data_IF_665191825635
#
_entry.id   IF_665191825635
#
_cell.length_a   1.000
_cell.length_b   1.000
_cell.length_c   1.000
_cell.angle_alpha   90.00
_cell.angle_beta   90.00
_cell.angle_gamma   90.00
#
_symmetry.space_group_name_H-M   'P 1'
#
loop_
_entity.id
_entity.type
_entity.pdbx_description
1 polymer ?
#
# COMPACT_ATOMS: atom_id res chain seq x y z
N UNK A 1 3.06 -18.51 -1.90
CA UNK A 1 2.50 -16.91 -1.20
C UNK A 1 4.21 -16.16 -1.34
N UNK A 2 4.65 -16.68 0.03
CA UNK A 2 5.88 -16.21 0.11
C UNK A 2 6.91 -15.16 -0.88
N UNK A 3 6.93 -16.03 -1.86
CA UNK A 3 7.33 -15.18 -3.16
C UNK A 3 6.83 -14.20 -3.70
N UNK A 4 5.39 -14.16 -3.90
CA UNK A 4 4.33 -13.03 -4.45
C UNK A 4 3.86 -12.37 -3.69
N UNK A 5 4.21 -12.44 -2.48
CA UNK A 5 3.68 -10.98 -1.18
C UNK A 5 4.12 -9.87 -1.38
N UNK A 6 5.73 -9.62 -1.88
CA UNK A 6 6.17 -8.31 -2.05
C UNK A 6 5.92 -7.77 -3.63
N UNK A 7 4.89 -8.56 -4.49
CA UNK A 7 4.79 -8.34 -5.84
C UNK A 7 3.34 -8.20 -5.92
N UNK A 8 2.51 -8.54 -5.05
CA UNK A 8 0.60 -8.78 -5.45
C UNK A 8 0.53 -8.10 -3.93
N UNK A 9 -1.12 -7.53 -4.55
CA UNK A 9 -1.71 -7.56 -3.07
C UNK A 9 -2.47 -9.11 -2.77
N UNK A 10 -2.41 -9.96 -1.53
CA UNK A 10 -2.81 -10.53 -1.32
C UNK A 10 -3.97 -11.38 0.02
N UNK A 11 -5.17 -11.66 -0.82
CA UNK A 11 -6.38 -11.66 -0.07
C UNK A 11 -6.52 -12.89 0.26
N UNK A 12 -6.27 -13.45 1.55
CA UNK A 12 -6.19 -14.74 1.97
C UNK A 12 -7.81 -15.66 1.84
N UNK A 13 -8.05 -17.01 0.85
CA UNK A 13 -9.32 -17.13 0.85
C UNK A 13 -9.40 -18.58 1.26
N UNK A 14 -10.37 -19.21 2.04
CA UNK A 14 -10.96 -20.47 2.33
C UNK A 14 -12.08 -20.86 1.11
N UNK A 15 -12.06 -22.04 0.00
CA UNK A 15 -12.39 -22.06 -0.69
C UNK A 15 -13.35 -22.80 -0.02
N UNK A 16 -15.04 -22.92 -1.03
CA UNK A 16 -15.67 -24.40 -0.41
C UNK A 16 -15.68 -24.72 1.34
N UNK A 17 -15.92 -23.50 1.24
CA UNK A 17 -16.59 -23.21 2.82
C UNK A 17 -17.84 -24.60 3.59
N UNK A 18 -18.58 -24.79 2.55
CA UNK A 18 -19.69 -25.62 2.64
C UNK A 18 -19.26 -27.19 3.04
N UNK A 19 -17.88 -27.59 2.64
CA UNK A 19 -17.77 -28.61 3.39
C UNK A 19 -16.89 -28.69 4.79
N UNK A 20 -16.72 -27.42 5.36
CA UNK A 20 -16.03 -27.34 6.61
C UNK A 20 -17.49 -27.01 7.64
N UNK A 21 -17.54 -27.80 8.78
CA UNK A 21 -18.79 -27.33 10.25
C UNK A 21 -18.03 -25.81 10.83
N UNK A 22 -19.14 -25.03 10.80
CA UNK A 22 -18.61 -23.46 11.69
C UNK A 22 -17.20 -23.92 12.66
N UNK A 23 -17.85 -24.84 13.64
CA UNK A 23 -16.48 -24.86 14.54
C UNK A 23 -15.35 -25.32 13.87
N UNK A 24 -15.10 -26.59 12.60
CA UNK A 24 -13.97 -26.65 11.73
C UNK A 24 -13.48 -25.52 11.07
N UNK A 25 -14.25 -24.68 10.62
CA UNK A 25 -14.02 -23.46 9.75
C UNK A 25 -13.19 -22.13 10.94
N UNK A 26 -13.81 -22.28 11.79
CA UNK A 26 -13.20 -21.39 13.30
C UNK A 26 -11.55 -21.65 13.31
N UNK A 27 -11.64 -23.03 13.57
CA UNK A 27 -10.29 -23.52 14.02
C UNK A 27 -9.37 -23.54 13.01
N UNK A 28 -10.00 -23.83 11.25
CA UNK A 28 -8.92 -23.42 10.25
C UNK A 28 -8.67 -21.85 9.47
N UNK A 29 -9.68 -20.95 10.46
CA UNK A 29 -9.13 -19.71 10.09
C UNK A 29 -8.16 -19.57 11.06
N UNK A 30 -7.98 -20.11 12.21
CA UNK A 30 -6.88 -20.03 13.13
C UNK A 30 -5.94 -20.26 12.57
N UNK A 31 -5.75 -21.73 12.23
CA UNK A 31 -4.19 -22.16 11.86
C UNK A 31 -3.93 -21.14 10.65
N UNK A 32 -5.12 -20.99 9.69
CA UNK A 32 -4.20 -20.15 8.50
C UNK A 32 -3.84 -18.61 8.99
N UNK A 33 -4.55 -18.09 9.85
CA UNK A 33 -3.76 -17.26 10.49
C UNK A 33 -2.62 -17.37 11.18
N UNK A 34 -2.05 -18.56 11.88
CA UNK A 34 -1.43 -18.62 13.07
C UNK A 34 -0.08 -19.04 11.87
N UNK A 35 0.04 -19.81 10.34
CA UNK A 35 0.79 -20.22 9.42
C UNK A 35 0.69 -18.94 8.82
N UNK A 36 0.05 -17.91 8.26
CA UNK A 36 0.58 -16.28 7.62
C UNK A 36 1.29 -15.49 8.31
N UNK A 37 1.03 -15.74 10.06
CA UNK A 37 2.30 -15.01 10.77
C UNK A 37 3.26 -15.10 10.89
N UNK A 38 3.50 -16.77 11.41
CA UNK A 38 4.58 -17.69 11.16
C UNK A 38 5.70 -17.59 10.43
N UNK A 39 5.07 -17.52 9.20
CA UNK A 39 5.61 -17.18 7.66
C UNK A 39 6.23 -16.16 7.17
N UNK A 40 5.72 -15.16 7.88
CA UNK A 40 6.18 -13.44 7.72
C UNK A 40 5.11 -13.27 6.41
N UNK A 41 4.43 -13.86 6.30
CA UNK A 41 3.02 -13.44 4.59
C UNK A 41 2.58 -11.88 4.83
N UNK A 42 3.52 -11.19 4.09
CA UNK A 42 2.48 -9.72 3.95
C UNK A 42 0.97 -10.04 3.10
N UNK A 43 0.14 -9.94 3.65
CA UNK A 43 -1.32 -9.95 3.49
C UNK A 43 -1.52 -8.44 3.41
N UNK A 44 -2.94 -8.18 2.47
CA UNK A 44 -3.19 -6.62 2.35
C UNK A 44 -3.84 -6.54 3.76
N UNK A 45 -3.88 -5.44 4.54
CA UNK A 45 -3.90 -4.90 5.88
C UNK A 45 -5.26 -4.23 5.37
N UNK A 46 -6.38 -4.22 5.62
CA UNK A 46 -7.40 -3.68 5.73
C UNK A 46 -8.00 -2.25 6.97
N UNK A 47 -6.49 -1.90 7.28
CA UNK A 47 -6.36 -0.80 8.39
C UNK A 47 -7.33 -1.44 9.62
N UNK A 48 -7.99 -0.41 10.48
CA UNK A 48 -8.89 -0.58 11.12
C UNK A 48 -10.35 -0.13 10.55
N UNK A 49 -10.44 -0.88 9.26
CA UNK A 49 -12.32 -0.37 8.59
C UNK A 49 -13.40 -1.17 8.85
N UNK A 50 -13.89 -0.51 9.60
CA UNK A 50 -15.41 -0.97 9.90
C UNK A 50 -16.03 -1.94 8.53
N UNK A 51 -16.68 -2.98 8.90
CA UNK A 51 -17.28 -3.91 7.88
C UNK A 51 -18.45 -3.09 7.97
N UNK A 52 -19.25 -2.22 8.71
CA UNK A 52 -20.41 -2.08 8.77
C UNK A 52 -20.42 -0.82 7.77
N UNK A 53 -19.48 -0.14 8.06
CA UNK A 53 -19.07 1.10 6.76
C UNK A 53 -18.92 1.18 5.48
N UNK A 54 -18.65 -0.45 5.38
CA UNK A 54 -18.16 -1.09 3.90
C UNK A 54 -19.70 -1.21 2.92
N UNK A 55 -20.59 -1.39 3.95
CA UNK A 55 -21.33 -2.39 3.95
C UNK A 55 -22.65 -1.36 3.38
N UNK A 56 -22.54 -0.25 3.88
CA UNK A 56 -23.35 0.74 4.28
C UNK A 56 -23.59 1.67 2.83
N UNK A 57 -22.35 1.51 2.05
CA UNK A 57 -22.02 2.22 1.18
C UNK A 57 -22.61 1.21 -0.34
N UNK A 58 -22.92 -0.39 -0.03
CA UNK A 58 -23.58 -1.04 -0.73
C UNK A 58 -25.42 -1.67 -0.25
N UNK A 59 -25.61 -0.46 0.36
CA UNK A 59 -27.14 -0.38 0.43
C UNK A 59 -27.83 -1.72 1.01
N UNK A 60 -26.38 -2.71 1.70
CA UNK A 60 -26.60 -3.97 2.69
C UNK A 60 -26.98 -3.36 4.16
N UNK A 61 -28.20 -3.65 4.32
CA UNK A 61 -28.59 -3.67 5.77
C UNK A 61 -28.12 -4.82 6.78
N UNK A 62 -26.98 -4.30 7.40
CA UNK A 62 -26.23 -5.32 8.12
C UNK A 62 -27.25 -5.01 9.95
N UNK A 63 -28.28 -4.47 10.31
CA UNK A 63 -28.68 -3.88 11.21
C UNK A 63 -30.09 -4.60 11.21
N UNK A 64 -30.91 -4.98 10.37
CA UNK A 64 -32.29 -4.99 10.31
C UNK A 64 -32.98 -6.02 10.54
N UNK A 65 -31.75 -7.06 11.57
CA UNK A 65 -32.36 -8.61 12.17
C UNK A 65 -31.51 -9.70 12.28
N UNK A 66 -31.40 -9.93 13.53
CA UNK A 66 -29.90 -10.37 14.18
C UNK A 66 -30.03 -12.21 14.11
N UNK A 67 -30.67 -12.30 13.16
CA UNK A 67 -30.49 -13.69 12.77
C UNK A 67 -30.22 -13.68 11.07
N UNK A 68 -29.66 -12.52 10.51
CA UNK A 68 -29.60 -12.30 8.76
C UNK A 68 -28.27 -12.11 8.67
N UNK A 69 -26.97 -11.48 9.72
CA UNK A 69 -26.13 -11.09 9.51
C UNK A 69 -25.07 -12.11 10.53
N UNK A 70 -24.08 -12.67 9.69
CA UNK A 70 -22.96 -13.29 10.95
C UNK A 70 -22.37 -12.35 11.67
N UNK A 71 -21.91 -11.59 11.24
CA UNK A 71 -21.02 -9.91 11.92
C UNK A 71 -21.57 -8.78 12.23
N UNK A 72 -21.48 -8.44 13.23
CA UNK A 72 -21.72 -6.71 14.11
C UNK A 72 -21.08 -5.75 13.15
N UNK A 73 -21.51 -4.79 12.71
CA UNK A 73 -20.93 -3.19 12.37
C UNK A 73 -20.01 -3.16 12.69
N UNK A 74 -19.76 -3.09 13.88
CA UNK A 74 -18.33 -3.10 14.25
C UNK A 74 -17.21 -3.82 14.42
N UNK A 75 -17.45 -5.34 13.61
CA UNK A 75 -16.27 -5.47 12.90
C UNK A 75 -15.42 -5.69 12.34
N UNK A 76 -14.23 -5.80 12.53
CA UNK A 76 -13.14 -5.51 12.11
C UNK A 76 -12.96 -6.09 10.51
N UNK A 77 -12.52 -6.04 9.36
CA UNK A 77 -12.77 -6.69 8.36
C UNK A 77 -11.41 -7.58 8.35
N UNK A 78 -10.19 -7.15 8.80
CA UNK A 78 -9.44 -7.82 9.34
C UNK A 78 -9.48 -9.46 10.31
N UNK A 79 -10.29 -9.29 11.55
CA UNK A 79 -10.86 -10.10 12.24
C UNK A 79 -11.72 -11.39 11.34
N UNK A 80 -12.29 -10.63 10.30
CA UNK A 80 -12.99 -11.87 9.40
C UNK A 80 -12.44 -12.59 8.82
N UNK A 81 -10.50 -12.14 7.76
CA UNK A 81 -10.02 -12.24 7.23
C UNK A 81 -9.20 -13.69 7.66
N UNK A 82 -9.34 -15.03 7.18
CA UNK A 82 -9.55 -15.00 5.68
C UNK A 82 -11.07 -15.33 5.28
N UNK A 83 -11.30 -15.10 4.57
CA UNK A 83 -12.91 -14.91 3.88
C UNK A 83 -13.37 -16.58 3.59
N UNK A 84 -14.70 -16.64 4.35
CA UNK A 84 -14.81 -18.24 4.15
C UNK A 84 -16.14 -18.12 2.86
N UNK A 85 -15.41 -18.35 1.83
CA UNK A 85 -16.12 -18.62 0.31
C UNK A 85 -16.96 -19.53 0.06
N UNK A 86 -18.58 -19.49 -0.37
CA UNK A 86 -18.82 -20.38 -1.14
C UNK A 86 -19.15 -19.93 -2.24
N UNK A 87 -18.79 -20.21 -3.53
CA UNK A 87 -19.38 -19.77 -5.14
C UNK A 87 -19.99 -21.12 -5.79
N UNK A 88 -20.96 -20.60 -6.90
CA UNK A 88 -21.80 -21.51 -8.41
C UNK A 88 -21.79 -20.49 -9.17
N UNK A 89 -21.78 -21.29 -9.97
CA UNK A 89 -22.22 -20.81 -11.61
C UNK A 89 -24.04 -21.42 -11.56
N UNK A 90 -24.55 -21.99 -10.58
CA UNK A 90 -25.86 -22.34 -11.19
C UNK A 90 -26.49 -21.00 -10.84
N UNK A 91 -27.68 -20.50 -11.55
CA UNK A 91 -28.52 -19.54 -11.13
C UNK A 91 -29.90 -20.31 -10.88
N UNK A 92 -30.29 -19.78 -10.20
CA UNK A 92 -32.38 -19.65 -9.83
C UNK A 92 -32.95 -18.31 -10.33
N UNK A 93 -33.96 -18.64 -10.80
CA UNK A 93 -34.87 -17.51 -10.84
C UNK A 93 -35.96 -17.38 -9.64
N UNK A 94 -35.65 -16.83 -9.02
CA UNK A 94 -36.77 -16.38 -7.70
C UNK A 94 -38.10 -15.66 -8.52
N UNK A 95 -39.14 -16.37 -7.75
CA UNK A 95 -41.05 -16.10 -7.81
C UNK A 95 -40.94 -14.34 -8.61
N UNK A 96 -39.69 -13.35 -7.70
CA UNK A 96 -39.51 -12.11 -8.12
C UNK A 96 -38.62 -11.44 -9.37
N UNK A 97 -38.52 -12.48 -10.63
CA UNK A 97 -37.73 -12.69 -11.49
C UNK A 97 -36.28 -12.25 -11.26
N UNK A 98 -35.95 -11.61 -9.24
CA UNK A 98 -34.40 -11.80 -9.08
C UNK A 98 -33.54 -13.38 -9.44
N UNK A 99 -32.41 -12.78 -9.67
CA UNK A 99 -31.35 -14.38 -10.18
C UNK A 99 -30.39 -14.41 -9.18
N UNK A 100 -30.69 -15.70 -7.94
CA UNK A 100 -29.50 -15.98 -7.42
C UNK A 100 -28.80 -16.98 -7.59
N UNK A 101 -27.23 -16.99 -6.96
CA UNK A 101 -26.29 -18.43 -6.85
C UNK A 101 -26.49 -18.92 -6.59
N UNK A 102 -26.77 -20.13 -6.61
CA UNK A 102 -27.34 -21.84 -5.81
C UNK A 102 -26.38 -22.75 -6.24
N UNK A 103 -26.23 -23.26 -4.98
CA UNK A 103 -25.12 -24.37 -4.68
C UNK A 103 -26.01 -26.11 -4.61
N UNK A 104 -26.81 -26.73 -5.34
CA UNK A 104 -27.75 -27.96 -4.87
C UNK A 104 -26.92 -29.06 -4.42
N UNK A 105 -27.29 -29.62 -3.47
CA UNK A 105 -26.54 -30.92 -2.70
C UNK A 105 -28.23 -32.05 -2.70
N UNK A 106 -28.23 -33.20 -2.64
CA UNK A 106 -29.26 -34.11 -2.38
C UNK A 106 -30.08 -33.76 -0.96
N UNK A 107 -29.09 -32.99 -0.15
CA UNK A 107 -30.31 -33.16 0.68
C UNK A 107 -30.26 -31.66 1.11
N UNK A 108 -30.47 -30.80 0.31
CA UNK A 108 -30.52 -29.30 0.11
C UNK A 108 -30.11 -28.39 -0.38
N UNK A 109 -30.70 -27.44 -0.86
CA UNK A 109 -29.72 -26.31 -1.80
C UNK A 109 -29.29 -24.87 -0.91
N UNK A 110 -28.26 -24.26 -0.97
CA UNK A 110 -26.95 -23.51 -0.31
C UNK A 110 -27.70 -22.45 -1.59
N UNK A 111 -27.75 -21.26 -0.97
CA UNK A 111 -27.82 -19.89 -1.55
C UNK A 111 -26.62 -19.09 -1.16
N UNK A 112 -25.72 -18.79 -2.11
CA UNK A 112 -24.35 -18.31 -2.67
C UNK A 112 -24.26 -16.82 -1.78
N UNK A 113 -25.64 -16.08 -1.92
CA UNK A 113 -25.67 -14.64 -2.10
C UNK A 113 -26.07 -14.33 -0.51
N UNK A 114 -25.92 -15.13 0.14
CA UNK A 114 -26.46 -15.54 1.36
C UNK A 114 -25.58 -15.37 3.03
N UNK A 115 -26.24 -13.99 3.59
CA UNK A 115 -24.91 -13.36 4.55
C UNK A 115 -24.47 -14.68 5.63
N UNK A 116 -25.45 -15.18 5.49
CA UNK A 116 -25.62 -15.94 7.29
C UNK A 116 -24.39 -17.38 7.03
N UNK A 117 -24.62 -18.01 5.77
CA UNK A 117 -23.43 -19.29 5.13
C UNK A 117 -22.67 -18.68 4.53
N UNK A 118 -22.54 -17.20 3.62
CA UNK A 118 -21.08 -17.26 3.09
C UNK A 118 -20.77 -16.19 2.95
N UNK A 119 -19.36 -15.53 3.36
CA UNK A 119 -18.41 -14.45 3.30
C UNK A 119 -18.30 -13.75 2.24
N UNK A 120 -18.59 -14.61 1.12
CA UNK A 120 -19.09 -13.82 -0.31
C UNK A 120 -19.29 -12.72 -0.46
N UNK A 121 -20.38 -12.12 0.07
CA UNK A 121 -21.03 -10.79 -0.18
C UNK A 121 -20.05 -9.90 0.48
N UNK A 122 -19.83 -9.56 1.93
CA UNK A 122 -18.42 -9.25 2.23
C UNK A 122 -17.13 -9.06 1.68
N UNK A 123 -16.86 -9.81 0.87
CA UNK A 123 -15.40 -10.38 -0.33
C UNK A 123 -15.87 -9.33 -1.31
N UNK A 124 -16.86 -9.27 -2.02
CA UNK A 124 -18.04 -8.54 -2.43
C UNK A 124 -17.95 -7.05 -2.29
N UNK A 125 -18.13 -6.82 -1.65
CA UNK A 125 -18.40 -5.80 -1.08
C UNK A 125 -17.10 -4.89 -1.02
N UNK A 126 -16.22 -5.77 -0.08
CA UNK A 126 -15.03 -4.94 0.52
C UNK A 126 -14.04 -4.97 -1.19
N UNK A 127 -13.85 -5.71 -2.02
CA UNK A 127 -13.38 -5.82 -3.29
C UNK A 127 -13.66 -5.05 -4.48
N UNK A 128 -15.14 -4.87 -4.56
CA UNK A 128 -15.99 -4.08 -5.73
C UNK A 128 -16.15 -2.70 -5.30
N UNK A 129 -15.95 -2.56 -4.29
CA UNK A 129 -16.74 -1.40 -3.25
C UNK A 129 -15.92 -0.28 -2.53
N UNK A 130 -15.25 -0.37 -1.58
CA UNK A 130 -14.97 0.25 -0.62
C UNK A 130 -13.31 0.44 -1.22
N UNK A 131 -12.47 -0.47 -0.97
CA UNK A 131 -11.34 -0.84 -0.83
C UNK A 131 -10.15 -1.17 -2.54
N UNK A 132 -11.63 -1.03 -3.24
CA UNK A 132 -10.96 -1.11 -5.02
C UNK A 132 -9.88 -0.07 -5.57
N UNK A 133 -10.30 1.04 -4.78
CA UNK A 133 -9.20 2.25 -5.11
C UNK A 133 -7.81 2.24 -4.17
N UNK A 134 -8.15 1.56 -2.94
CA UNK A 134 -6.86 1.62 -1.73
C UNK A 134 -6.33 0.32 -2.42
N UNK A 135 -6.31 -0.53 -2.89
CA UNK A 135 -5.71 -1.85 -3.84
C UNK A 135 -4.95 -1.52 -4.82
N UNK A 136 -5.51 -0.59 -5.65
CA UNK A 136 -4.91 0.23 -6.86
C UNK A 136 -3.83 1.17 -6.46
N UNK A 137 -4.06 1.90 -5.62
CA UNK A 137 -3.27 2.79 -4.91
C UNK A 137 -1.56 2.17 -4.35
N UNK A 138 -2.05 1.02 -3.94
CA UNK A 138 -0.82 0.45 -2.96
C UNK A 138 -0.59 -0.11 -3.93
N UNK A 139 -0.99 -1.13 -5.36
CA UNK A 139 -0.32 -1.77 -6.47
C UNK A 139 0.47 -0.72 -6.95
N UNK A 140 -0.03 0.61 -7.44
CA UNK A 140 1.09 1.46 -7.80
C UNK A 140 1.66 2.24 -7.45
N UNK A 141 1.99 2.86 -6.04
CA UNK A 141 2.78 3.37 -5.48
C UNK A 141 3.82 2.38 -4.47
N UNK A 142 3.18 1.63 -3.97
CA UNK A 142 4.04 0.43 -3.23
C UNK A 142 4.50 -0.78 -4.25
N UNK A 143 3.85 -1.56 -4.75
CA UNK A 143 4.43 -2.78 -5.41
C UNK A 143 5.47 -2.63 -6.53
N UNK A 144 4.36 -1.58 -7.87
CA UNK A 144 4.88 -0.85 -8.97
C UNK A 144 6.32 -0.40 -8.71
N UNK A 145 6.08 0.75 -7.80
CA UNK A 145 7.40 1.94 -7.52
C UNK A 145 8.55 0.77 -6.94
N UNK A 146 8.39 -0.19 -5.60
CA UNK A 146 9.57 -0.87 -5.64
C UNK A 146 9.99 -1.85 -6.63
N UNK A 147 9.94 -2.58 -7.14
CA UNK A 147 9.70 -3.42 -8.55
C UNK A 147 10.31 -1.69 -9.81
N UNK A 148 9.98 -0.84 -10.11
CA UNK A 148 10.85 -0.05 -10.80
C UNK A 148 12.25 0.34 -10.15
N UNK A 149 11.88 0.72 -8.66
CA UNK A 149 13.32 0.73 -8.46
C UNK A 149 14.56 -0.53 -8.69
N UNK A 150 13.89 -1.44 -8.39
CA UNK A 150 14.87 -2.47 -7.72
C UNK A 150 15.41 -2.88 -9.65
N UNK A 151 14.42 -2.45 -10.41
CA UNK A 151 14.93 -2.39 -12.13
C UNK A 151 15.90 -1.58 -12.52
N UNK A 152 15.80 -0.23 -12.04
CA UNK A 152 16.09 1.02 -12.00
C UNK A 152 18.00 0.83 -11.55
N UNK A 153 17.73 0.29 -10.20
CA UNK A 153 18.99 -0.13 -9.76
C UNK A 153 19.77 -1.45 -10.70
N UNK A 154 19.33 -2.44 -10.59
CA UNK A 154 20.04 -3.49 -11.85
C UNK A 154 20.51 -3.26 -12.80
N UNK A 155 19.90 -2.28 -13.64
CA UNK A 155 20.07 -1.57 -15.09
C UNK A 155 20.97 -0.57 -14.64
N UNK A 156 21.54 0.22 -13.49
CA UNK A 156 22.65 0.77 -13.39
C UNK A 156 23.74 0.07 -13.18
N UNK A 157 24.12 -1.48 -12.92
CA UNK A 157 25.09 -2.23 -12.37
C UNK A 157 25.29 -2.61 -14.18
N UNK A 158 24.43 -2.67 -14.62
CA UNK A 158 24.91 -3.07 -16.08
C UNK A 158 24.89 -1.63 -17.38
N UNK A 159 24.82 -0.48 -17.02
CA UNK A 159 24.87 0.54 -18.12
C UNK A 159 26.94 0.44 -17.26
N UNK A 160 27.97 -0.08 -17.58
CA UNK A 160 29.20 0.42 -17.88
C UNK A 160 29.22 1.08 -18.66
N UNK A 161 29.13 2.37 -18.46
CA UNK A 161 29.54 3.90 -19.10
C UNK A 161 30.61 3.60 -19.57
N UNK A 162 30.99 3.52 -21.11
CA UNK A 162 31.84 3.46 -22.19
C UNK A 162 32.64 4.64 -21.57
N UNK A 163 33.63 4.17 -21.03
CA UNK A 163 34.52 5.31 -20.35
C UNK A 163 34.90 6.08 -21.76
N UNK A 164 34.16 7.17 -21.87
CA UNK A 164 34.90 8.44 -23.21
C UNK A 164 35.79 9.33 -21.80
N UNK A 165 36.90 8.26 -22.07
CA UNK A 165 37.92 9.40 -20.98
C UNK A 165 38.14 10.65 -22.18
N UNK A 166 37.58 11.44 -21.00
CA UNK A 166 38.07 12.87 -21.32
C UNK A 166 39.88 13.26 -20.41
N UNK A 167 39.99 13.72 -21.61
CA UNK A 167 42.01 13.88 -21.12
C UNK A 167 41.70 14.70 -20.27
N UNK A 168 41.92 14.01 -18.60
CA UNK A 168 41.69 15.53 -17.75
C UNK A 168 43.34 15.94 -17.31
N UNK A 169 43.85 17.12 -18.07
CA UNK A 169 45.08 17.40 -17.64
C UNK A 169 45.18 19.11 -16.54
N UNK A 170 45.10 18.43 -15.49
CA UNK A 170 45.00 20.03 -14.18
C UNK A 170 44.62 19.20 -13.24
N UNK A 171 45.74 18.77 -12.51
CA UNK A 171 46.37 19.00 -10.77
C UNK A 171 45.01 18.90 -9.63
N UNK A 172 45.28 17.72 -8.91
CA UNK A 172 45.11 17.61 -7.40
C UNK A 172 43.97 18.24 -6.60
N UNK A 173 42.97 17.83 -5.94
CA UNK A 173 43.73 17.47 -4.52
C UNK A 173 42.12 16.80 -4.29
N UNK A 174 42.55 15.76 -3.04
CA UNK A 174 41.73 14.37 -2.64
C UNK A 174 41.56 14.77 -1.19
N UNK A 175 39.95 15.02 -0.72
CA UNK A 175 40.01 14.67 0.32
C UNK A 175 38.41 14.46 0.78
N UNK A 176 38.12 13.54 1.24
CA UNK A 176 37.57 12.49 2.16
C UNK A 176 35.93 12.71 1.99
N UNK A 177 35.26 11.31 2.19
CA UNK A 177 34.03 10.82 2.80
C UNK A 177 32.73 11.73 3.71
N UNK A 178 31.71 11.15 3.48
CA UNK A 178 30.60 10.45 3.92
C UNK A 178 29.27 11.82 4.52
N UNK A 179 27.97 10.70 4.18
CA UNK A 179 26.70 10.99 4.08
C UNK A 179 26.14 12.35 4.34
N UNK A 180 25.28 12.57 3.12
CA UNK A 180 23.92 13.07 3.21
C UNK A 180 22.69 12.45 3.10
N UNK A 181 22.04 12.45 4.32
CA UNK A 181 20.56 12.43 4.70
C UNK A 181 19.54 13.04 3.62
N UNK A 182 18.91 12.31 3.37
CA UNK A 182 17.61 12.41 2.19
C UNK A 182 16.79 13.63 2.63
N UNK A 183 16.46 14.24 1.28
CA UNK A 183 15.21 15.34 1.00
C UNK A 183 15.32 15.24 -0.11
N UNK A 184 13.83 14.17 -0.05
CA UNK A 184 12.73 14.01 -1.08
C UNK A 184 12.18 15.91 -1.54
N UNK A 185 12.53 16.12 -2.94
CA UNK A 185 11.32 17.13 -3.83
C UNK A 185 11.38 17.03 -4.93
N UNK A 186 10.34 15.81 -5.55
CA UNK A 186 9.87 15.45 -6.73
C UNK A 186 9.40 17.11 -7.80
N UNK A 187 9.71 17.04 -8.57
CA UNK A 187 9.51 17.95 -9.97
C UNK A 187 9.75 17.28 -11.27
N UNK A 188 8.81 16.33 -12.14
CA UNK A 188 9.01 16.34 -13.18
C UNK A 188 9.73 16.48 -13.96
N UNK A 189 10.25 15.19 -14.70
CA UNK A 189 10.57 15.35 -15.98
C UNK A 189 9.89 15.02 -17.40
N UNK A 190 9.48 16.06 -17.76
CA UNK A 190 8.95 16.39 -19.33
C UNK A 190 10.30 16.72 -20.08
N UNK A 191 10.34 15.78 -21.23
CA UNK A 191 11.20 16.38 -22.12
C UNK A 191 10.75 17.79 -22.62
N UNK A 192 12.07 18.33 -22.30
CA UNK A 192 12.22 19.56 -22.63
C UNK A 192 13.20 19.68 -23.98
N UNK A 193 14.01 20.08 -24.75
CA UNK A 193 15.05 19.80 -25.61
C UNK A 193 15.83 21.27 -24.56
N UNK A 194 17.33 21.04 -24.69
CA UNK A 194 17.74 21.98 -23.84
C UNK A 194 18.26 22.96 -24.56
N UNK A 195 17.51 24.34 -24.72
CA UNK A 195 17.93 25.45 -25.00
C UNK A 195 19.30 25.84 -24.08
N UNK A 196 20.04 26.22 -24.70
CA UNK A 196 21.04 27.06 -23.57
C UNK A 196 21.20 28.37 -22.79
N UNK A 197 19.96 28.76 -23.19
CA UNK A 197 19.77 29.66 -22.54
C UNK A 197 18.58 29.32 -21.15
N UNK A 198 18.26 28.38 -21.50
CA UNK A 198 16.86 28.19 -20.25
C UNK A 198 18.04 27.42 -19.07
N UNK A 199 18.81 26.36 -19.33
CA UNK A 199 20.33 26.37 -18.45
C UNK A 199 20.84 27.44 -17.81
N UNK A 200 21.33 28.45 -18.53
CA UNK A 200 21.98 29.50 -18.04
C UNK A 200 21.17 30.40 -16.72
N UNK A 201 19.80 30.42 -16.99
CA UNK A 201 18.99 30.81 -16.26
C UNK A 201 18.91 29.81 -15.07
N UNK A 202 18.68 28.69 -14.68
CA UNK A 202 18.69 28.34 -14.51
C UNK A 202 19.77 27.91 -13.29
N UNK A 203 21.20 27.87 -13.66
CA UNK A 203 22.91 28.34 -12.98
C UNK A 203 22.59 29.91 -12.32
N UNK A 204 21.97 30.61 -13.17
CA UNK A 204 21.88 32.40 -12.49
C UNK A 204 21.14 32.06 -10.83
N UNK A 205 20.08 31.51 -10.80
CA UNK A 205 18.83 31.07 -9.85
C UNK A 205 19.66 30.35 -8.63
N UNK A 206 20.13 29.43 -9.25
CA UNK A 206 20.92 28.62 -8.30
C UNK A 206 22.24 29.28 -7.36
N UNK A 207 23.18 30.25 -8.08
CA UNK A 207 23.55 31.06 -6.82
C UNK A 207 23.25 32.08 -6.44
N UNK A 208 21.97 32.42 -6.90
CA UNK A 208 21.54 33.75 -6.44
C UNK A 208 21.25 32.88 -4.50
N UNK A 209 19.94 31.35 -5.00
CA UNK A 209 20.01 30.94 -3.93
C UNK A 209 21.16 30.50 -2.82
N UNK A 210 22.00 30.14 -3.62
CA UNK A 210 23.25 30.00 -2.68
C UNK A 210 23.69 30.69 -2.08
N UNK A 211 24.03 32.02 -2.29
CA UNK A 211 24.14 33.25 -1.61
C UNK A 211 23.13 34.06 -0.20
N UNK A 212 22.08 33.50 -0.67
CA UNK A 212 21.27 33.51 0.29
C UNK A 212 21.50 33.18 1.45
N UNK A 213 21.27 31.30 0.96
CA UNK A 213 21.83 30.30 2.22
C UNK A 213 23.03 30.76 3.18
N UNK A 214 24.06 31.18 2.67
CA UNK A 214 25.12 31.80 2.95
C UNK A 214 24.87 33.01 3.74
N UNK A 215 24.32 33.69 3.68
CA UNK A 215 23.54 35.25 4.28
C UNK A 215 23.14 34.40 5.54
N UNK A 216 21.97 34.04 5.52
CA UNK A 216 21.15 33.12 6.58
C UNK A 216 22.26 32.48 7.39
N UNK A 217 22.98 31.44 6.97
CA UNK A 217 24.28 30.72 7.65
C UNK A 217 24.98 31.82 8.84
N UNK A 218 25.62 32.98 8.51
CA UNK A 218 26.36 33.53 9.18
C UNK A 218 25.49 34.50 9.85
N UNK A 219 24.28 34.83 9.70
CA UNK A 219 23.10 35.40 10.77
C UNK A 219 22.68 34.76 11.95
N UNK A 220 22.80 32.99 11.51
CA UNK A 220 22.62 32.35 12.41
C UNK A 220 24.11 32.22 13.30
N UNK A 221 25.33 31.79 13.09
CA UNK A 221 26.21 32.12 13.33
C UNK A 221 26.58 33.25 14.34
N UNK A 222 25.89 34.38 13.77
CA UNK A 222 25.94 35.64 14.79
C UNK A 222 25.80 35.53 15.86
N UNK A 223 24.15 35.07 16.05
CA UNK A 223 22.91 34.98 16.79
C UNK A 223 23.85 33.64 17.88
N UNK A 224 24.11 32.71 17.30
CA UNK A 224 25.19 32.02 18.17
C UNK A 224 25.86 32.35 18.95
N UNK A 225 26.28 33.18 18.60
CA UNK A 225 27.83 33.69 19.20
C UNK A 225 26.82 34.84 19.84
N UNK A 226 25.82 35.83 19.96
CA UNK A 226 25.34 36.52 21.04
C UNK A 226 24.75 35.42 22.46
N UNK A 227 24.32 34.59 21.95
CA UNK A 227 23.66 33.25 23.11
C UNK A 227 24.89 32.95 23.58
N UNK A 228 25.92 32.61 22.97
CA UNK A 228 26.81 32.07 24.15
C UNK A 228 28.00 32.91 24.40
N UNK A 229 27.63 34.66 24.62
CA UNK A 229 28.39 35.39 25.26
C UNK A 229 28.32 34.95 26.66
N UNK A 230 29.66 35.08 27.74
CA UNK A 230 29.97 35.05 28.56
C UNK A 230 28.75 35.03 29.69
N UNK A 231 28.04 34.20 30.85
CA UNK A 231 27.59 34.93 32.00
C UNK A 231 28.60 35.18 32.87
N UNK A 232 28.98 36.61 33.20
CA UNK A 232 30.00 37.30 33.72
C UNK A 232 28.92 38.30 34.65
N UNK A 233 28.58 38.25 35.53
CA UNK A 233 28.43 39.07 36.54
C UNK A 233 27.65 38.45 37.51
N UNK A 234 28.26 37.64 38.75
CA UNK A 234 28.24 38.17 39.90
C UNK A 234 27.13 36.76 41.04
N UNK A 235 27.66 36.11 41.80
CA UNK A 235 27.65 36.98 43.38
C UNK A 235 26.53 37.31 44.21
#
# INVERSE_FOLDING_TARGET
MKTICDKVNLIPIIPKADGLTEAELALHKDIVRQEILQNDIHVFDFKSDNLGETLALYDMDVDSNPGKSKYSRDTKIKDISPFAIICSNAIRTTAENSVEHIREYEWGSLIVEDQTTSDFIYLKAILLGSHLQELKDVTNNVLYENYRADILTEKKIHCDIPNYSYMDEGSRESISNVSTGRSSSSRTLGNLDLNDENAYKIYKEIDEKNKIIEDYQKKIDSLERMLTGPDKSKA
#
